data_IF_011483683246
#
_entry.id   IF_011483683246
#
_cell.length_a   1.000
_cell.length_b   1.000
_cell.length_c   1.000
_cell.angle_alpha   90.00
_cell.angle_beta   90.00
_cell.angle_gamma   90.00
#
_symmetry.space_group_name_H-M   'P 1'
#
loop_
_entity.id
_entity.type
_entity.pdbx_description
1 polymer ?
#
# COMPACT_ATOMS: atom_id res chain seq x y z
N UNK A 1 -35.91 -11.68 45.89
CA UNK A 1 -35.50 -10.54 45.10
C UNK A 1 -36.06 -9.59 44.86
N UNK A 2 -35.76 -8.21 45.67
CA UNK A 2 -36.81 -7.28 45.73
C UNK A 2 -36.52 -6.55 44.35
N UNK A 3 -37.12 -6.03 43.93
CA UNK A 3 -37.85 -5.07 42.30
C UNK A 3 -36.35 -4.11 42.28
N UNK A 4 -35.91 -3.18 43.94
CA UNK A 4 -34.67 -2.86 43.92
C UNK A 4 -32.91 -3.22 43.39
N UNK A 5 -32.89 -4.47 43.86
CA UNK A 5 -31.89 -5.30 43.34
C UNK A 5 -31.75 -5.94 42.28
N UNK A 6 -33.04 -5.89 41.17
CA UNK A 6 -33.07 -5.67 39.78
C UNK A 6 -32.41 -4.45 39.26
N UNK A 7 -33.23 -3.06 39.34
CA UNK A 7 -32.60 -2.07 39.04
C UNK A 7 -30.98 -1.76 39.15
N UNK A 8 -30.41 -2.68 40.16
CA UNK A 8 -29.05 -2.02 40.53
C UNK A 8 -28.13 -2.76 39.52
N UNK A 9 -28.28 -4.46 39.45
CA UNK A 9 -27.99 -4.93 38.17
C UNK A 9 -27.90 -4.77 37.38
N UNK A 10 -29.51 -4.16 36.55
CA UNK A 10 -29.63 -3.84 35.14
C UNK A 10 -28.94 -2.83 34.73
N UNK A 11 -28.43 -1.40 35.89
CA UNK A 11 -27.52 -0.62 35.95
C UNK A 11 -25.95 -0.81 35.60
N UNK A 12 -25.31 -1.89 36.50
CA UNK A 12 -24.45 -2.31 36.44
C UNK A 12 -23.66 -2.45 34.78
N UNK A 13 -24.55 -3.15 34.07
CA UNK A 13 -24.82 -3.73 32.66
C UNK A 13 -24.64 -2.61 31.69
N UNK A 14 -25.24 -1.40 32.04
CA UNK A 14 -24.71 -0.68 30.58
C UNK A 14 -23.73 0.45 30.94
N UNK A 15 -22.40 0.20 31.94
CA UNK A 15 -21.40 0.55 31.86
C UNK A 15 -20.07 0.05 31.49
N UNK A 16 -20.05 -0.31 30.57
CA UNK A 16 -19.00 -1.13 29.89
C UNK A 16 -18.47 0.26 28.51
N UNK A 17 -17.26 0.01 28.31
CA UNK A 17 -16.22 1.11 28.21
C UNK A 17 -16.07 2.32 27.13
N UNK A 18 -16.97 3.10 27.40
CA UNK A 18 -16.61 3.83 26.14
C UNK A 18 -15.42 4.68 25.83
N UNK A 19 -14.19 3.99 26.77
CA UNK A 19 -12.92 4.46 27.02
C UNK A 19 -11.93 3.97 26.07
N UNK A 20 -12.38 2.97 25.17
CA UNK A 20 -11.29 2.03 24.52
C UNK A 20 -11.63 2.54 22.92
N UNK A 21 -12.59 3.23 22.52
CA UNK A 21 -12.56 3.46 20.72
C UNK A 21 -12.25 4.39 20.38
N UNK A 22 -11.00 5.26 20.72
CA UNK A 22 -11.22 6.61 20.21
C UNK A 22 -9.32 6.37 19.60
N UNK A 23 -8.64 5.16 19.55
CA UNK A 23 -7.69 5.27 18.81
C UNK A 23 -8.08 4.31 17.59
N UNK A 24 -8.84 3.61 17.96
CA UNK A 24 -9.26 2.39 16.94
C UNK A 24 -10.02 2.66 15.33
N UNK A 25 -11.09 3.71 16.27
CA UNK A 25 -11.81 4.79 15.24
C UNK A 25 -11.11 5.55 13.90
N UNK A 26 -10.01 5.73 14.43
CA UNK A 26 -9.44 6.70 13.81
C UNK A 26 -8.44 5.86 12.49
N UNK A 27 -8.06 4.64 12.68
CA UNK A 27 -7.20 3.67 11.99
C UNK A 27 -8.61 3.14 11.16
N UNK A 28 -9.29 2.41 11.59
CA UNK A 28 -10.80 2.21 10.97
C UNK A 28 -10.89 3.13 9.84
N UNK A 29 -11.40 4.15 10.04
CA UNK A 29 -12.10 5.23 8.78
C UNK A 29 -10.89 5.38 7.89
N UNK A 30 -9.60 5.44 8.13
CA UNK A 30 -8.23 5.32 6.99
C UNK A 30 -8.69 3.87 6.50
N UNK A 31 -8.83 2.65 7.11
CA UNK A 31 -8.97 1.81 6.18
C UNK A 31 -9.79 1.34 5.19
N UNK A 32 -11.15 1.88 5.86
CA UNK A 32 -12.30 2.11 4.78
C UNK A 32 -11.76 3.11 3.80
N UNK A 33 -11.17 4.51 4.09
CA UNK A 33 -11.15 5.22 2.43
C UNK A 33 -9.88 4.75 1.50
N UNK A 34 -9.56 4.19 2.30
CA UNK A 34 -7.60 3.73 1.65
C UNK A 34 -8.39 2.20 0.64
N UNK A 35 -9.44 1.28 1.37
CA UNK A 35 -10.12 0.10 0.42
C UNK A 35 -10.80 0.56 -0.46
N UNK A 36 -12.07 2.20 -0.23
CA UNK A 36 -12.76 2.55 -0.92
C UNK A 36 -11.82 3.39 -2.47
N UNK A 37 -10.49 3.55 -2.03
CA UNK A 37 -9.83 4.18 -2.87
C UNK A 37 -9.13 3.21 -3.87
N UNK A 38 -8.49 2.38 -3.38
CA UNK A 38 -8.42 1.35 -3.82
C UNK A 38 -9.10 0.29 -4.99
N UNK A 39 -10.27 0.09 -4.67
CA UNK A 39 -11.39 -0.24 -5.13
C UNK A 39 -11.92 0.88 -6.45
N UNK A 40 -11.91 2.16 -6.30
CA UNK A 40 -12.30 2.89 -7.30
C UNK A 40 -11.27 3.53 -8.31
N UNK A 41 -9.91 3.13 -7.77
CA UNK A 41 -8.74 3.21 -8.89
C UNK A 41 -8.48 2.02 -9.87
N UNK A 42 -8.82 1.05 -9.36
CA UNK A 42 -8.86 -0.43 -9.84
C UNK A 42 -9.86 -0.32 -11.02
N UNK A 43 -11.23 -0.14 -10.36
CA UNK A 43 -12.74 0.29 -11.41
C UNK A 43 -12.58 1.57 -12.43
N UNK A 44 -11.39 2.15 -11.87
CA UNK A 44 -10.88 3.64 -13.36
C UNK A 44 -9.89 2.70 -14.36
N UNK A 45 -9.55 1.94 -13.72
CA UNK A 45 -7.96 1.14 -14.66
C UNK A 45 -8.82 0.20 -15.90
N UNK A 46 -9.73 -1.32 -15.09
CA UNK A 46 -10.95 -1.38 -15.96
C UNK A 46 -11.84 -1.04 -17.27
N UNK A 47 -11.83 0.69 -16.82
CA UNK A 47 -12.72 1.32 -17.66
C UNK A 47 -11.63 2.01 -18.80
N UNK A 48 -10.12 2.01 -18.56
CA UNK A 48 -9.62 2.89 -19.29
C UNK A 48 -9.44 2.49 -20.54
N UNK A 49 -9.94 2.91 -21.53
CA UNK A 49 -9.35 2.82 -23.03
C UNK A 49 -8.47 3.38 -23.53
N UNK A 50 -8.09 2.50 -24.46
CA UNK A 50 -6.82 2.90 -25.12
C UNK A 50 -5.77 2.59 -24.39
N UNK A 51 -5.38 2.11 -23.19
CA UNK A 51 -4.74 1.32 -22.26
C UNK A 51 -5.03 -0.13 -21.74
N UNK A 52 -3.53 -0.32 -21.72
CA UNK A 52 -3.74 -2.24 -21.22
C UNK A 52 -3.07 -2.09 -19.76
N UNK A 53 -3.96 -2.02 -18.69
CA UNK A 53 -3.66 -1.48 -17.30
C UNK A 53 -4.00 -3.26 -16.59
N UNK A 54 -3.77 -4.60 -17.70
CA UNK A 54 -5.17 -5.73 -17.19
C UNK A 54 -3.73 -6.37 -16.17
N UNK A 55 -2.31 -6.28 -16.52
CA UNK A 55 -1.08 -6.53 -15.37
C UNK A 55 -1.21 -6.01 -14.18
N UNK A 56 -1.64 -4.78 -14.10
CA UNK A 56 -1.09 -3.65 -13.19
C UNK A 56 -2.32 -3.64 -11.80
N UNK A 57 -1.30 -4.15 -10.72
CA UNK A 57 -2.08 -4.15 -9.25
C UNK A 57 -2.08 -2.87 -8.30
N UNK A 58 -3.11 -2.72 -7.50
CA UNK A 58 -2.84 -1.35 -7.18
C UNK A 58 -3.43 -1.29 -5.71
N UNK A 59 -2.40 -1.27 -4.25
CA UNK A 59 -2.69 -1.25 -3.27
C UNK A 59 -2.62 -0.12 -2.48
N UNK A 60 -3.62 0.49 -1.27
CA UNK A 60 -3.78 2.02 -1.29
C UNK A 60 -3.77 1.58 0.23
N UNK A 61 -2.72 1.74 1.35
CA UNK A 61 -2.70 1.92 2.92
C UNK A 61 -1.55 3.37 2.68
N UNK A 62 -2.28 3.67 4.15
CA UNK A 62 -2.20 4.68 5.01
C UNK A 62 -2.11 5.80 3.83
N UNK A 63 -2.76 5.86 2.67
CA UNK A 63 -2.28 7.44 1.88
C UNK A 63 -1.42 7.35 0.70
N UNK A 64 -0.57 6.14 1.00
CA UNK A 64 -0.09 5.88 -0.16
C UNK A 64 -0.63 4.65 -0.70
N UNK A 65 -0.29 5.08 -2.39
CA UNK A 65 -0.16 4.12 -3.09
C UNK A 65 0.28 3.10 -3.89
N UNK A 66 0.38 2.16 -4.08
CA UNK A 66 1.86 1.26 -4.58
C UNK A 66 0.80 0.75 -5.85
N UNK A 67 1.65 0.86 -6.75
CA UNK A 67 1.35 0.40 -8.23
C UNK A 67 2.67 -0.73 -8.59
N UNK A 68 1.88 -2.15 -8.78
CA UNK A 68 3.02 -3.11 -9.20
C UNK A 68 2.40 -3.84 -10.03
N UNK A 69 3.21 -4.91 -10.41
CA UNK A 69 2.93 -6.03 -11.71
C UNK A 69 3.79 -5.26 -13.18
N UNK A 70 2.59 -5.47 -14.08
CA UNK A 70 3.54 -5.27 -15.52
C UNK A 70 2.51 -4.34 -16.60
N UNK A 71 3.14 -3.51 -17.10
CA UNK A 71 2.17 -3.05 -18.00
C UNK A 71 2.76 -2.95 -19.52
N UNK A 72 2.45 -2.99 -20.81
CA UNK A 72 3.14 -3.53 -22.20
C UNK A 72 3.98 -2.36 -22.52
N UNK A 73 3.55 -1.18 -21.86
CA UNK A 73 4.00 -0.06 -22.88
C UNK A 73 4.38 1.02 -21.47
N UNK A 74 5.24 2.15 -21.63
CA UNK A 74 5.75 3.56 -20.69
C UNK A 74 4.00 3.87 -20.40
N UNK A 75 3.57 4.26 -21.57
CA UNK A 75 1.90 5.40 -20.94
C UNK A 75 1.21 4.63 -20.83
N UNK A 76 0.99 3.37 -20.18
CA UNK A 76 0.36 2.33 -19.74
C UNK A 76 0.53 2.81 -18.08
N UNK A 77 2.08 2.52 -18.25
CA UNK A 77 2.45 2.68 -16.50
C UNK A 77 2.02 4.22 -16.19
N UNK A 78 2.45 5.41 -17.05
CA UNK A 78 2.23 6.49 -16.60
C UNK A 78 0.84 6.65 -16.04
N UNK A 79 -0.34 6.34 -16.95
CA UNK A 79 -2.11 6.65 -17.08
C UNK A 79 -2.17 5.84 -16.07
N UNK A 80 -1.71 4.89 -15.53
CA UNK A 80 -2.06 4.17 -13.91
C UNK A 80 -1.38 4.98 -13.03
N UNK A 81 -0.78 5.44 -12.76
CA UNK A 81 0.12 6.55 -12.04
C UNK A 81 -1.04 7.49 -11.94
N UNK A 82 -1.36 8.28 -12.96
CA UNK A 82 -2.52 9.27 -12.98
C UNK A 82 -4.13 8.72 -12.61
N UNK A 83 -4.09 7.52 -12.74
CA UNK A 83 -5.56 6.94 -12.32
C UNK A 83 -5.11 6.52 -10.69
N UNK A 84 -4.23 6.64 -10.23
CA UNK A 84 -4.26 6.51 -8.53
C UNK A 84 -4.00 7.78 -7.92
N UNK A 85 -3.44 8.94 -8.92
CA UNK A 85 -3.33 10.38 -8.21
C UNK A 85 -4.99 10.76 -8.28
N UNK A 86 -6.12 10.33 -8.88
CA UNK A 86 -7.42 11.01 -8.94
C UNK A 86 -7.86 10.29 -7.99
N UNK A 87 -7.83 9.41 -6.98
CA UNK A 87 -7.80 9.24 -5.94
C UNK A 87 -7.81 10.26 -4.37
N UNK A 88 -9.09 10.49 -4.15
CA UNK A 88 -8.48 11.80 -2.88
C UNK A 88 -7.63 11.14 -1.42
N UNK A 89 -8.50 9.91 -1.69
CA UNK A 89 -7.42 9.54 -0.22
C UNK A 89 -5.80 9.45 -0.73
N UNK A 90 -5.74 9.18 -1.79
CA UNK A 90 -3.74 8.79 -2.33
C UNK A 90 -2.91 10.68 -1.80
N UNK A 91 -2.12 10.36 -1.42
CA UNK A 91 -1.23 11.28 -0.74
C UNK A 91 0.28 11.06 -1.48
N UNK A 92 0.85 10.13 -2.02
CA UNK A 92 1.82 9.91 -2.55
C UNK A 92 1.74 8.44 -3.82
N UNK A 93 2.01 8.19 -4.23
CA UNK A 93 2.25 7.17 -5.15
C UNK A 93 3.94 6.44 -5.51
N UNK A 94 3.47 5.18 -5.20
CA UNK A 94 5.06 4.67 -5.39
C UNK A 94 4.70 3.55 -6.58
N UNK A 95 5.39 3.61 -7.98
CA UNK A 95 5.27 3.54 -8.91
C UNK A 95 5.95 2.49 -10.13
N UNK A 96 5.87 1.61 -8.94
CA UNK A 96 6.67 0.11 -9.61
C UNK A 96 6.46 -0.89 -10.48
N UNK A 97 5.25 -0.37 -11.54
CA UNK A 97 5.02 -0.77 -12.64
C UNK A 97 6.69 -1.60 -13.33
N UNK A 98 6.71 -2.94 -13.54
CA UNK A 98 7.52 -3.35 -15.36
C UNK A 98 6.91 -2.81 -16.62
N UNK A 99 8.27 -1.94 -16.84
CA UNK A 99 7.13 -1.96 -18.28
C UNK A 99 7.99 -3.27 -19.49
N UNK A 100 6.56 -4.28 -20.36
CA UNK A 100 6.86 -5.94 -20.29
C UNK A 100 6.24 -6.08 -20.82
N UNK A 101 5.95 -7.34 -21.16
CA UNK A 101 5.21 -8.56 -21.06
C UNK A 101 5.16 -8.95 -19.56
N UNK A 102 3.67 -9.22 -19.12
CA UNK A 102 2.95 -9.87 -18.05
C UNK A 102 4.03 -11.33 -17.58
N UNK A 103 3.81 -10.88 -16.74
CA UNK A 103 4.80 -12.25 -15.54
C UNK A 103 3.99 -13.90 -15.89
N UNK A 104 4.44 -14.61 -16.05
CA UNK A 104 3.95 -15.99 -15.98
C UNK A 104 3.79 -15.84 -14.57
N UNK A 105 2.78 -17.62 -14.49
CA UNK A 105 2.04 -17.99 -13.61
C UNK A 105 2.92 -18.84 -12.24
N UNK A 106 4.10 -18.98 -13.05
CA UNK A 106 4.97 -19.18 -11.58
C UNK A 106 5.78 -18.38 -10.64
N UNK A 107 5.92 -16.76 -11.47
CA UNK A 107 6.38 -16.18 -10.91
C UNK A 107 5.77 -15.66 -9.80
N UNK A 108 4.41 -15.09 -10.32
CA UNK A 108 3.14 -15.46 -9.33
C UNK A 108 2.84 -16.39 -7.65
N UNK A 109 2.60 -17.13 -8.18
CA UNK A 109 3.06 -18.02 -7.10
C UNK A 109 4.00 -18.13 -6.21
N UNK A 110 5.24 -17.99 -6.53
CA UNK A 110 6.23 -17.67 -5.35
C UNK A 110 6.20 -16.53 -5.15
N UNK A 111 5.86 -15.47 -5.80
CA UNK A 111 5.02 -14.00 -4.33
C UNK A 111 4.08 -14.23 -3.80
N UNK A 112 3.28 -14.88 -3.84
CA UNK A 112 2.33 -15.28 -3.22
C UNK A 112 3.07 -16.17 -1.83
N UNK A 113 3.76 -17.21 -2.41
CA UNK A 113 4.11 -17.85 -0.75
C UNK A 113 5.13 -16.90 -0.17
N UNK A 114 6.30 -15.79 -1.17
CA UNK A 114 6.99 -15.03 -0.45
C UNK A 114 5.98 -14.00 0.92
N UNK A 115 5.22 -13.23 0.50
CA UNK A 115 3.92 -12.43 1.02
C UNK A 115 3.47 -13.30 2.53
N UNK A 116 3.04 -14.52 1.98
CA UNK A 116 2.94 -15.72 3.24
C UNK A 116 3.69 -15.59 4.25
N UNK A 117 4.97 -15.88 3.65
CA UNK A 117 6.00 -16.31 4.81
C UNK A 117 6.58 -15.02 5.67
N UNK A 118 6.60 -13.86 4.57
CA UNK A 118 6.78 -12.43 5.52
C UNK A 118 5.98 -12.20 6.46
N UNK A 119 4.39 -12.09 6.12
CA UNK A 119 3.13 -12.27 6.90
C UNK A 119 3.32 -13.34 7.95
N UNK A 120 4.02 -14.68 8.49
CA UNK A 120 3.83 -15.14 9.21
C UNK A 120 5.27 -14.59 10.09
N UNK A 121 6.39 -14.70 9.14
CA UNK A 121 7.43 -13.81 10.16
C UNK A 121 7.52 -12.72 11.14
N UNK A 122 6.75 -11.43 10.53
CA UNK A 122 6.02 -10.59 10.96
C UNK A 122 5.32 -10.69 12.26
N UNK A 123 4.00 -11.55 12.17
CA UNK A 123 3.22 -12.44 13.52
C UNK A 123 4.08 -12.81 14.10
N UNK A 124 4.85 -13.37 14.28
CA UNK A 124 5.67 -14.32 15.40
C UNK A 124 7.03 -13.23 15.80
N UNK A 125 7.03 -12.17 16.07
CA UNK A 125 7.66 -11.02 16.86
C UNK A 125 6.52 -9.97 17.51
N UNK A 126 6.65 -10.34 18.39
CA UNK A 126 5.76 -9.63 19.87
C UNK A 126 6.47 -7.78 19.53
N UNK A 127 7.38 -7.21 18.81
CA UNK A 127 7.88 -6.23 19.11
C UNK A 127 7.19 -5.43 17.46
N UNK A 128 6.87 -6.53 16.51
CA UNK A 128 6.04 -6.25 15.35
C UNK A 128 4.78 -6.15 15.71
N UNK A 129 3.84 -5.17 15.15
CA UNK A 129 2.46 -4.94 14.93
C UNK A 129 1.82 -5.32 13.90
N UNK A 130 2.10 -6.77 13.55
CA UNK A 130 2.15 -7.38 12.40
C UNK A 130 0.59 -6.39 11.59
N UNK A 131 -0.53 -6.44 12.32
CA UNK A 131 -1.83 -5.78 11.78
C UNK A 131 -1.72 -4.79 10.93
N UNK A 132 -0.60 -3.69 11.71
CA UNK A 132 -0.30 -2.62 11.07
C UNK A 132 0.25 -2.36 9.81
N UNK A 133 0.62 -3.70 8.90
CA UNK A 133 1.47 -3.57 7.90
C UNK A 133 0.91 -4.33 6.74
N UNK A 134 0.92 -4.19 5.76
CA UNK A 134 0.36 -4.77 4.14
C UNK A 134 1.20 -4.60 3.49
N UNK A 135 1.35 -6.37 2.94
CA UNK A 135 3.13 -6.66 2.63
C UNK A 135 2.56 -7.10 1.19
N UNK A 136 2.70 -6.52 -0.09
CA UNK A 136 2.91 -6.74 -1.16
C UNK A 136 4.05 -7.49 -1.92
N UNK A 137 4.27 -8.35 -3.05
CA UNK A 137 5.17 -8.92 -3.61
C UNK A 137 5.12 -9.18 -4.92
N UNK A 138 6.32 -8.21 -5.68
CA UNK A 138 5.91 -8.58 -7.12
C UNK A 138 7.44 -8.82 -7.44
N UNK A 139 7.66 -9.80 -8.08
CA UNK A 139 8.76 -10.36 -8.60
C UNK A 139 10.07 -10.61 -7.39
N UNK A 140 9.42 -11.20 -6.12
CA UNK A 140 10.60 -10.96 -5.28
C UNK A 140 11.12 -10.00 -4.81
N UNK A 141 10.67 -8.53 -4.77
CA UNK A 141 10.29 -7.73 -4.38
C UNK A 141 8.88 -7.64 -3.34
N UNK A 142 9.88 -7.51 -2.07
CA UNK A 142 8.84 -7.07 -0.61
C UNK A 142 8.73 -5.73 -0.46
N UNK A 143 7.16 -5.43 -0.77
CA UNK A 143 6.66 -4.03 -0.37
C UNK A 143 5.98 -3.81 0.83
N UNK A 144 6.60 -3.18 1.79
CA UNK A 144 6.02 -3.14 3.29
C UNK A 144 5.24 -1.69 3.20
N UNK A 145 3.81 -1.65 3.71
CA UNK A 145 3.09 -0.53 3.97
C UNK A 145 2.09 -0.79 4.98
N UNK A 146 1.92 0.83 5.51
CA UNK A 146 1.23 1.02 6.46
C UNK A 146 2.08 1.94 7.66
N UNK A 147 1.98 0.86 9.03
CA UNK A 147 2.39 2.30 9.92
C UNK A 147 3.32 1.18 10.99
N UNK A 148 4.33 2.54 11.47
CA UNK A 148 4.90 1.46 12.59
C UNK A 148 4.85 2.35 13.51
N UNK A 149 5.09 2.04 14.95
CA UNK A 149 5.26 3.53 15.87
C UNK A 149 5.92 3.56 16.23
N UNK A 150 7.59 3.53 15.86
CA UNK A 150 8.76 4.28 16.06
C UNK A 150 9.55 3.35 14.30
N UNK A 151 10.86 3.92 14.05
CA UNK A 151 11.73 3.71 13.57
C UNK A 151 12.07 2.15 13.97
N UNK A 152 12.63 1.91 14.76
CA UNK A 152 12.82 0.59 15.43
C UNK A 152 12.05 -0.71 14.65
N UNK A 153 10.53 -0.23 14.92
CA UNK A 153 9.72 -1.21 14.55
C UNK A 153 9.72 -1.50 13.17
N UNK A 154 9.81 -0.19 12.89
CA UNK A 154 10.02 -0.36 10.80
C UNK A 154 10.94 -1.37 10.41
N UNK A 155 12.05 -0.84 11.00
CA UNK A 155 13.26 -1.65 10.47
C UNK A 155 13.50 -2.89 11.08
N UNK A 156 12.65 -3.13 11.91
CA UNK A 156 12.34 -4.87 12.16
C UNK A 156 11.77 -5.48 11.45
N UNK A 157 10.77 -4.79 11.00
CA UNK A 157 9.79 -5.45 10.19
C UNK A 157 10.26 -5.63 8.92
N UNK A 158 11.54 -4.85 8.54
CA UNK A 158 12.28 -4.59 6.64
C UNK A 158 13.22 -5.78 6.83
N UNK A 159 13.40 -6.33 8.22
CA UNK A 159 15.12 -7.38 8.45
C UNK A 159 14.34 -8.66 8.52
N UNK A 160 12.92 -8.64 8.72
CA UNK A 160 12.22 -10.11 9.08
C UNK A 160 11.56 -9.98 7.74
N UNK A 161 11.35 -9.28 6.77
CA UNK A 161 11.17 -9.34 5.53
C UNK A 161 12.27 -10.24 4.62
N UNK A 162 13.26 -9.08 4.75
CA UNK A 162 14.96 -9.72 3.95
C UNK A 162 15.28 -10.94 4.11
N UNK A 163 14.28 -11.53 5.38
CA UNK A 163 15.40 -13.25 5.70
C UNK A 163 14.71 -13.88 5.22
N UNK A 164 13.23 -13.70 4.51
CA UNK A 164 12.49 -14.73 3.97
C UNK A 164 13.19 -15.07 2.55
N UNK A 165 13.48 -16.30 2.29
CA UNK A 165 13.76 -17.20 1.23
C UNK A 165 13.28 -16.50 0.16
N UNK A 166 13.93 -16.37 -1.17
CA UNK A 166 13.30 -16.13 -2.17
C UNK A 166 12.86 -14.23 -2.52
N UNK A 167 12.83 -13.35 -1.03
CA UNK A 167 13.55 -12.08 -1.17
C UNK A 167 14.86 -11.65 -2.20
N UNK A 168 14.03 -10.77 -2.84
CA UNK A 168 15.21 -10.34 -3.44
C UNK A 168 15.27 -8.66 -3.18
N UNK A 169 14.38 -8.06 -2.64
CA UNK A 169 14.67 -6.91 -2.12
C UNK A 169 13.35 -6.45 -1.38
N UNK A 170 13.45 -5.73 -0.03
CA UNK A 170 12.46 -4.66 0.26
C UNK A 170 12.83 -3.64 0.16
N UNK A 171 11.30 -3.02 0.25
CA UNK A 171 10.87 -1.37 -0.62
C UNK A 171 10.04 -1.12 1.07
N UNK A 172 10.22 -0.04 1.59
CA UNK A 172 9.84 0.04 2.98
C UNK A 172 8.98 1.43 2.89
N UNK A 173 7.51 1.32 2.62
CA UNK A 173 7.23 2.81 2.54
C UNK A 173 5.70 2.47 3.96
N UNK A 174 6.16 2.56 5.03
CA UNK A 174 5.83 2.61 6.05
C UNK A 174 6.01 3.83 7.08
N UNK A 175 4.93 4.10 7.41
CA UNK A 175 4.48 5.67 7.88
C UNK A 175 5.54 5.59 9.57
N UNK A 176 5.90 6.31 10.16
CA UNK A 176 6.08 6.61 11.47
C UNK A 176 5.87 7.63 12.10
N UNK A 177 5.32 7.45 13.51
CA UNK A 177 5.49 8.64 14.48
C UNK A 177 4.66 10.47 13.98
N UNK A 178 4.32 9.83 12.55
CA UNK A 178 4.21 11.55 11.56
C UNK A 178 5.07 11.68 10.32
N UNK A 179 5.85 11.01 10.21
CA UNK A 179 6.80 10.71 9.08
C UNK A 179 6.04 10.34 8.00
N UNK A 180 6.15 10.39 6.99
CA UNK A 180 5.57 10.17 5.51
C UNK A 180 6.56 9.31 4.90
N UNK A 181 6.82 8.43 4.31
CA UNK A 181 7.65 7.66 3.31
C UNK A 181 8.66 8.96 2.44
N UNK A 182 9.74 8.76 2.30
CA UNK A 182 10.09 9.82 1.03
C UNK A 182 9.51 9.13 -0.25
N UNK A 183 8.35 9.76 -0.58
CA UNK A 183 8.02 9.56 -2.13
C UNK A 183 7.82 11.07 -2.25
N UNK A 184 7.65 11.08 -3.76
CA UNK A 184 7.42 12.42 -4.23
C UNK A 184 6.30 12.77 -3.90
N UNK A 185 5.78 14.29 -3.63
CA UNK A 185 4.78 14.53 -3.77
C UNK A 185 3.95 15.08 -4.94
N UNK A 186 2.41 15.16 -4.72
CA UNK A 186 1.47 15.43 -6.12
C UNK A 186 1.71 17.19 -6.53
N UNK A 187 2.73 16.94 -7.66
CA UNK A 187 3.47 18.29 -8.15
C UNK A 187 2.08 18.71 -9.66
N UNK A 188 2.64 20.12 -9.62
CA UNK A 188 1.76 20.63 -10.84
C UNK A 188 2.88 19.45 -12.60
N UNK A 189 3.24 19.71 -12.69
CA UNK A 189 4.23 18.49 -13.24
C UNK A 189 3.40 17.48 -13.40
N UNK A 190 2.81 16.70 -12.64
CA UNK A 190 2.22 15.40 -12.80
C UNK A 190 0.60 15.57 -13.28
N UNK A 191 0.33 16.44 -12.90
CA UNK A 191 -0.97 17.06 -13.55
C UNK A 191 -1.12 17.94 -15.19
N UNK A 192 -0.28 18.09 -15.36
CA UNK A 192 0.10 18.38 -16.85
C UNK A 192 0.57 16.86 -17.60
N UNK A 193 0.90 16.61 -17.21
CA UNK A 193 1.84 15.11 -17.52
C UNK A 193 -0.03 13.92 -18.08
N UNK A 194 -0.65 14.15 -16.51
CA UNK A 194 -1.94 13.06 -16.32
C UNK A 194 -2.83 14.09 -17.52
N UNK A 195 -2.75 14.60 -17.98
CA UNK A 195 -3.76 15.41 -18.94
C UNK A 195 -2.96 15.58 -20.45
N UNK A 196 -1.95 15.13 -20.33
CA UNK A 196 -1.34 14.93 -21.97
C UNK A 196 -1.56 13.70 -21.88
N UNK A 197 -1.25 12.36 -21.26
CA UNK A 197 -1.48 11.16 -21.65
C UNK A 197 -2.86 10.70 -21.53
N UNK A 198 -3.78 11.54 -20.61
CA UNK A 198 -5.06 11.29 -21.27
C UNK A 198 -5.97 11.49 -22.66
N UNK A 199 -5.34 12.94 -23.13
CA UNK A 199 -5.24 12.83 -24.41
C UNK A 199 -4.55 12.12 -25.88
N UNK A 200 -3.72 11.28 -25.39
CA UNK A 200 -2.81 10.53 -26.45
C UNK A 200 -1.73 11.41 -26.98
N UNK A 201 -1.62 12.26 -26.14
CA UNK A 201 0.09 12.72 -26.49
C UNK A 201 1.09 12.29 -26.15
N UNK A 202 2.35 12.61 -26.83
CA UNK A 202 4.03 11.95 -26.33
C UNK A 202 3.86 12.82 -25.25
N UNK A 203 4.53 11.22 -24.29
CA UNK A 203 4.86 11.72 -22.66
C UNK A 203 6.17 12.74 -23.42
N UNK A 204 5.93 13.77 -22.30
CA UNK A 204 6.81 14.91 -22.40
C UNK A 204 8.78 14.32 -21.55
N UNK A 205 9.64 14.50 -22.70
CA UNK A 205 10.53 14.82 -22.08
C UNK A 205 11.13 15.15 -20.78
N UNK A 206 11.39 14.34 -19.96
CA UNK A 206 11.28 14.49 -17.71
C UNK A 206 10.32 13.95 -17.50
N UNK A 207 9.41 13.27 -18.03
CA UNK A 207 8.37 12.41 -17.03
C UNK A 207 8.78 11.63 -15.90
N UNK A 208 8.41 11.06 -14.66
CA UNK A 208 9.52 10.91 -13.63
C UNK A 208 9.63 9.23 -13.99
N UNK A 209 10.98 9.15 -13.89
CA UNK A 209 11.33 8.18 -14.14
C UNK A 209 11.08 6.99 -13.22
N UNK A 210 10.56 5.47 -13.01
CA UNK A 210 10.56 4.52 -12.55
C UNK A 210 11.68 4.49 -10.64
N UNK A 211 11.10 4.87 -9.72
CA UNK A 211 11.70 5.20 -8.69
C UNK A 211 13.21 4.65 -9.10
N UNK A 212 14.26 4.22 -8.99
CA UNK A 212 14.83 3.59 -8.29
C UNK A 212 15.38 3.33 -7.26
N UNK A 213 15.19 1.81 -6.94
CA UNK A 213 15.48 1.26 -6.04
C UNK A 213 16.83 1.11 -5.63
N UNK A 214 17.02 1.85 -4.35
CA UNK A 214 18.61 2.36 -4.12
C UNK A 214 18.73 0.60 -3.55
N UNK A 215 20.11 0.11 -3.85
CA UNK A 215 20.62 -0.91 -3.55
C UNK A 215 20.99 -1.18 -2.07
N UNK A 216 20.35 -2.28 -1.69
CA UNK A 216 20.45 -3.15 -0.35
C UNK A 216 21.75 -2.79 0.04
N UNK A 217 22.12 -2.35 0.84
CA UNK A 217 23.59 -2.39 1.54
C UNK A 217 23.60 -3.94 2.53
N UNK A 218 24.52 -4.56 1.84
CA UNK A 218 24.41 -6.23 1.71
C UNK A 218 25.30 -5.89 3.43
N UNK A 219 24.92 -5.88 4.48
CA UNK A 219 25.51 -5.95 5.50
C UNK A 219 25.10 -6.37 6.94
#
# INVERSE_FOLDING_TARGET
MTLRQLCVLAACLVALPACAATQDQRAAGRQIDDTNASISVKAAMLRAEGFDLSGVDVEITEGVALLGGTAPREVDRLYAECLAWSAPAVRSVANHIEVGEARGFRRGANDVWITQRVRARLAGDRSVRSVNFNIETHGGVVYLLGFARDANERERASRHAALVNGVERVVVLVRTGGEAPDLPPRGELRAELCDAVARGEPVPAGAPARPELAPQDDR
#
